data_IF_537488546690
#
_entry.id   IF_537488546690
#
_cell.length_a   1.000
_cell.length_b   1.000
_cell.length_c   1.000
_cell.angle_alpha   90.00
_cell.angle_beta   90.00
_cell.angle_gamma   90.00
#
_symmetry.space_group_name_H-M   'P 1'
#
loop_
_entity.id
_entity.type
_entity.pdbx_description
1 polymer ?
#
# COMPACT_ATOMS: atom_id res chain seq x y z
N UNK A 1 20.28 27.97 -17.39
CA UNK A 1 18.81 27.71 -16.33
C UNK A 1 18.18 26.46 -16.56
N UNK A 2 17.61 25.70 -15.54
CA UNK A 2 16.78 24.50 -15.41
C UNK A 2 17.06 23.39 -16.46
N UNK A 3 17.30 22.38 -15.26
CA UNK A 3 16.30 21.22 -15.28
C UNK A 3 16.82 20.25 -14.06
N UNK A 4 17.14 21.25 -12.96
CA UNK A 4 17.12 20.14 -11.59
C UNK A 4 15.41 19.90 -11.15
N UNK A 5 15.81 18.87 -10.73
CA UNK A 5 14.37 17.69 -10.61
C UNK A 5 13.65 16.40 -11.54
N UNK A 6 13.68 15.62 -11.80
CA UNK A 6 13.37 15.01 -9.86
C UNK A 6 13.84 13.67 -9.74
N UNK A 7 14.66 13.01 -9.33
CA UNK A 7 15.04 11.68 -8.91
C UNK A 7 13.26 11.04 -8.95
N UNK A 8 12.97 10.36 -9.58
CA UNK A 8 12.21 9.19 -9.69
C UNK A 8 13.58 7.99 -9.23
N UNK A 9 14.10 7.98 -8.34
CA UNK A 9 14.26 6.92 -7.82
C UNK A 9 13.33 6.19 -6.89
N UNK A 10 12.33 5.14 -8.11
CA UNK A 10 11.83 4.24 -7.86
C UNK A 10 12.92 3.25 -7.52
N UNK A 11 13.43 2.99 -6.00
CA UNK A 11 14.48 2.03 -5.53
C UNK A 11 13.31 0.82 -5.93
N UNK A 12 13.85 0.01 -6.49
CA UNK A 12 12.90 -1.20 -7.40
C UNK A 12 14.50 -1.97 -6.02
N UNK A 13 14.00 -1.74 -4.80
CA UNK A 13 13.85 -2.71 -3.45
C UNK A 13 12.81 -4.07 -3.58
N UNK A 14 13.47 -4.82 -4.20
CA UNK A 14 12.85 -6.07 -3.90
C UNK A 14 12.00 -6.70 -3.14
N UNK A 15 10.58 -6.42 -3.75
CA UNK A 15 9.23 -7.24 -3.18
C UNK A 15 8.87 -6.65 -2.04
N UNK A 16 8.32 -4.96 -1.94
CA UNK A 16 7.08 -4.63 -0.82
C UNK A 16 6.08 -5.19 -1.81
N UNK A 17 5.45 -6.17 -0.99
CA UNK A 17 3.59 -6.74 -1.22
C UNK A 17 3.04 -5.35 -1.51
N UNK A 18 3.10 -4.47 -0.94
CA UNK A 18 2.01 -3.35 -0.58
C UNK A 18 2.45 -2.69 -1.94
N UNK A 19 3.47 -2.25 -2.70
CA UNK A 19 3.81 -1.52 -3.65
C UNK A 19 3.54 -1.93 -5.06
N UNK A 20 3.50 -3.41 -4.96
CA UNK A 20 2.71 -4.38 -6.18
C UNK A 20 1.16 -3.92 -5.96
N UNK A 21 0.62 -3.77 -4.82
CA UNK A 21 -0.96 -3.81 -4.40
C UNK A 21 -1.51 -2.81 -5.34
N UNK A 22 -0.75 -1.10 -4.75
CA UNK A 22 -0.45 0.06 -5.05
C UNK A 22 -1.02 0.12 -6.76
N UNK A 23 0.30 -0.74 -7.26
CA UNK A 23 0.43 -0.44 -8.50
C UNK A 23 -0.22 -0.98 -9.48
N UNK A 24 -1.07 -2.45 -9.10
CA UNK A 24 -2.12 -3.25 -9.61
C UNK A 24 -3.42 -1.80 -8.90
N UNK A 25 -3.30 -1.34 -8.13
CA UNK A 25 -4.97 -0.35 -7.77
C UNK A 25 -4.62 0.62 -8.80
N UNK A 26 -3.41 1.80 -9.36
CA UNK A 26 -3.43 2.12 -10.00
C UNK A 26 -3.50 1.82 -11.85
N UNK A 27 -2.75 0.94 -12.07
CA UNK A 27 -3.18 -0.03 -13.31
C UNK A 27 -4.48 0.28 -13.27
N UNK A 28 -5.17 -0.21 -12.71
CA UNK A 28 -6.79 -0.75 -12.35
C UNK A 28 -7.53 0.89 -12.69
N UNK A 29 -7.51 1.62 -12.27
CA UNK A 29 -7.79 3.10 -12.48
C UNK A 29 -8.01 3.64 -13.37
N UNK A 30 -6.63 3.27 -14.14
CA UNK A 30 -5.84 4.16 -15.52
C UNK A 30 -6.39 3.08 -16.70
N UNK A 31 -6.83 1.96 -16.10
CA UNK A 31 -7.73 1.08 -17.36
C UNK A 31 -9.55 1.63 -17.34
N UNK A 32 -9.97 2.18 -16.15
CA UNK A 32 -11.15 2.04 -15.71
C UNK A 32 -11.36 3.65 -16.20
N UNK A 33 -10.53 4.84 -15.98
CA UNK A 33 -10.80 5.89 -16.19
C UNK A 33 -9.64 7.23 -17.25
N UNK A 34 -8.95 6.03 -17.48
CA UNK A 34 -8.33 6.35 -18.85
C UNK A 34 -6.94 7.43 -18.22
N UNK A 35 -6.97 7.94 -17.12
CA UNK A 35 -6.22 9.05 -16.59
C UNK A 35 -5.69 8.45 -15.28
N UNK A 36 -4.83 9.40 -14.72
CA UNK A 36 -4.21 8.98 -13.57
C UNK A 36 -4.65 8.93 -12.22
N UNK A 37 -4.87 7.97 -11.28
CA UNK A 37 -5.48 8.42 -9.96
C UNK A 37 -4.63 9.37 -9.36
N UNK A 38 -5.62 10.43 -8.69
CA UNK A 38 -5.17 11.47 -7.85
C UNK A 38 -4.52 10.93 -6.45
N UNK A 39 -3.34 11.66 -6.26
CA UNK A 39 -2.31 10.94 -4.77
C UNK A 39 -3.15 10.55 -3.62
N UNK A 40 -4.64 11.18 -3.49
CA UNK A 40 -5.40 11.40 -2.29
C UNK A 40 -5.76 9.69 -2.38
N UNK A 41 -6.55 9.63 -3.26
CA UNK A 41 -6.53 7.85 -3.69
C UNK A 41 -5.82 6.81 -3.37
N UNK A 42 -4.82 7.00 -4.34
CA UNK A 42 -3.42 6.20 -4.02
C UNK A 42 -3.15 6.34 -2.13
N UNK A 43 -3.15 7.07 -1.76
CA UNK A 43 -2.94 7.31 -0.29
C UNK A 43 -4.18 6.66 0.53
N UNK A 44 -5.51 6.69 0.33
CA UNK A 44 -6.32 5.90 0.74
C UNK A 44 -6.25 4.12 0.42
N UNK A 45 -5.95 3.94 -0.61
CA UNK A 45 -5.91 2.76 -0.97
C UNK A 45 -4.29 2.18 0.06
N UNK A 46 -3.68 2.69 -0.19
CA UNK A 46 -2.43 2.58 0.48
C UNK A 46 -3.01 2.35 2.30
N UNK A 47 -3.66 2.89 2.72
CA UNK A 47 -4.37 2.98 4.37
C UNK A 47 -5.10 1.63 4.65
N UNK A 48 -5.84 1.38 3.25
CA UNK A 48 -6.70 0.48 3.05
C UNK A 48 -6.07 -1.19 3.02
N UNK A 49 -4.81 -1.10 2.19
CA UNK A 49 -4.19 -2.47 2.26
C UNK A 49 -3.43 -2.77 3.97
N UNK A 50 -2.57 -1.69 4.64
CA UNK A 50 -2.42 -1.80 5.65
C UNK A 50 -2.92 -2.42 6.74
N UNK A 51 -4.24 -1.60 6.65
CA UNK A 51 -5.43 -2.00 7.33
C UNK A 51 -5.87 -3.61 7.57
N UNK A 52 -6.16 -4.08 6.69
CA UNK A 52 -6.37 -5.76 6.12
C UNK A 52 -5.45 -6.19 6.00
N UNK A 53 -3.96 -6.02 5.99
CA UNK A 53 -2.66 -6.65 6.72
C UNK A 53 -2.82 -6.46 7.90
N UNK A 54 -3.16 -5.65 8.45
CA UNK A 54 -2.84 -5.47 9.83
C UNK A 54 -3.78 -6.58 10.81
N UNK A 55 -5.07 -6.67 9.99
CA UNK A 55 -6.48 -7.08 10.43
C UNK A 55 -6.06 -8.79 10.52
N UNK A 56 -5.25 -9.03 9.25
CA UNK A 56 -5.36 -10.25 8.62
C UNK A 56 -4.25 -11.25 9.64
N UNK A 57 -2.78 -9.94 10.32
CA UNK A 57 -2.30 -10.93 11.06
C UNK A 57 -2.71 -10.48 12.65
N UNK A 58 -3.77 -9.72 12.65
CA UNK A 58 -4.09 -10.01 14.35
C UNK A 58 -5.03 -11.17 14.18
N UNK A 59 -5.92 -11.69 13.48
CA UNK A 59 -6.96 -12.57 13.20
C UNK A 59 -5.91 -13.80 13.29
N UNK A 60 -5.16 -13.81 12.43
CA UNK A 60 -3.84 -15.22 12.66
C UNK A 60 -2.96 -15.62 14.29
N UNK A 61 -2.92 -14.46 14.61
CA UNK A 61 -2.49 -14.60 15.73
C UNK A 61 -2.91 -14.30 16.83
N UNK A 62 -4.86 -14.45 16.57
CA UNK A 62 -5.23 -13.83 17.63
C UNK A 62 -4.94 -14.90 19.49
N UNK A 63 -5.09 -16.18 18.94
CA UNK A 63 -4.90 -16.52 20.32
C UNK A 63 -3.29 -16.14 21.06
N UNK A 64 -2.41 -15.91 20.43
CA UNK A 64 -1.40 -15.39 21.17
C UNK A 64 -2.05 -14.14 21.82
N UNK A 65 -2.73 -13.03 21.38
CA UNK A 65 -3.26 -11.81 21.56
C UNK A 65 -4.26 -12.10 22.61
N UNK A 66 -4.89 -13.02 22.62
CA UNK A 66 -5.98 -13.60 23.36
C UNK A 66 -5.49 -14.02 24.70
N UNK A 67 -4.09 -14.79 24.84
CA UNK A 67 -3.73 -15.41 25.69
C UNK A 67 -2.86 -14.18 26.16
N UNK A 68 -2.29 -12.85 25.88
CA UNK A 68 -1.37 -12.04 26.53
C UNK A 68 -2.57 -10.62 27.02
N UNK A 69 -3.90 -10.54 26.97
CA UNK A 69 -4.98 -10.18 27.19
C UNK A 69 -5.42 -10.29 28.65
N UNK A 70 -5.17 -12.21 28.82
CA UNK A 70 -5.77 -12.33 30.36
C UNK A 70 -4.74 -12.05 31.16
N UNK A 71 -3.78 -11.54 31.14
CA UNK A 71 -2.63 -11.16 32.13
C UNK A 71 -3.35 -9.69 32.59
#
# INVERSE_FOLDING_TARGET
MAAENDSHSTDVSRGNLLDTMLERAREQYVAEHGEEPPDELIADARESILRRLAKHKRDEHRDIYDALADE
#
